data_IF_694351483764
#
_entry.id   IF_694351483764
#
_cell.length_a   1.000
_cell.length_b   1.000
_cell.length_c   1.000
_cell.angle_alpha   90.00
_cell.angle_beta   90.00
_cell.angle_gamma   90.00
#
_symmetry.space_group_name_H-M   'P 1'
#
loop_
_entity.id
_entity.type
_entity.pdbx_description
1 polymer ?
#
# COMPACT_ATOMS: atom_id res chain seq x y z
N UNK A 1 15.22 5.03 0.86
CA UNK A 1 15.21 4.04 0.01
C UNK A 1 13.88 3.33 -0.07
N UNK A 2 12.88 2.94 -1.29
CA UNK A 2 11.75 2.08 -0.35
C UNK A 2 11.91 0.32 -0.78
N UNK A 3 10.89 -0.72 -0.44
CA UNK A 3 11.24 -1.79 -0.83
C UNK A 3 11.11 -2.42 -2.37
N UNK A 4 12.00 -3.74 -2.76
CA UNK A 4 12.35 -3.67 -4.14
C UNK A 4 11.51 -4.13 -5.02
N UNK A 5 10.37 -5.13 -3.98
CA UNK A 5 9.67 -5.98 -4.16
C UNK A 5 7.91 -5.42 -4.04
N UNK A 6 7.04 -5.64 -4.93
CA UNK A 6 5.48 -5.93 -4.36
C UNK A 6 5.34 -6.71 -3.12
N UNK A 7 5.72 -8.07 -3.27
CA UNK A 7 5.54 -8.84 -2.12
C UNK A 7 6.33 -8.21 -0.56
N UNK A 8 7.24 -7.54 -0.58
CA UNK A 8 8.19 -6.65 0.38
C UNK A 8 7.32 -6.10 0.88
N UNK A 9 6.91 -4.72 0.02
CA UNK A 9 6.52 -3.50 0.01
C UNK A 9 4.83 -3.69 1.18
N UNK A 10 3.77 -4.73 0.84
CA UNK A 10 2.91 -5.24 1.50
C UNK A 10 2.85 -5.89 2.13
N UNK A 11 4.01 -7.06 3.00
CA UNK A 11 4.20 -7.53 3.76
C UNK A 11 4.77 -6.66 5.20
N UNK A 12 5.22 -5.41 4.60
CA UNK A 12 6.15 -4.13 5.62
C UNK A 12 4.73 -3.36 5.97
N UNK A 13 3.60 -3.42 4.89
CA UNK A 13 2.47 -2.41 5.11
C UNK A 13 1.06 -3.60 5.84
N UNK A 14 1.55 -4.35 5.84
CA UNK A 14 0.71 -5.87 6.79
C UNK A 14 1.30 -6.04 7.77
N UNK A 15 2.60 -5.66 8.33
CA UNK A 15 3.09 -5.82 9.43
C UNK A 15 3.04 -4.69 10.49
N UNK A 16 2.34 -3.43 9.74
CA UNK A 16 2.17 -2.21 10.41
C UNK A 16 0.57 -2.25 11.08
N UNK A 17 0.21 -1.61 12.16
CA UNK A 17 -1.11 -1.88 12.19
C UNK A 17 -2.15 -0.72 11.68
N UNK A 18 -1.37 0.71 11.36
CA UNK A 18 -2.04 1.16 10.94
C UNK A 18 -2.18 1.29 9.54
N UNK A 19 -1.13 0.97 8.90
CA UNK A 19 -1.67 -0.01 6.89
C UNK A 19 -2.36 -0.38 7.24
N UNK A 20 -2.12 -1.72 7.69
CA UNK A 20 -2.79 -2.74 7.75
C UNK A 20 -4.49 -2.55 7.88
N UNK A 21 -4.91 -1.81 8.57
CA UNK A 21 -6.11 -1.64 9.00
C UNK A 21 -6.99 -0.47 7.78
N UNK A 22 -5.95 -0.17 6.86
CA UNK A 22 -6.69 0.37 5.87
C UNK A 22 -6.99 -0.60 4.71
N UNK A 23 -5.69 -1.39 4.68
CA UNK A 23 -5.70 -2.63 3.83
C UNK A 23 -7.15 -3.58 3.96
N UNK A 24 -7.36 -3.87 5.06
CA UNK A 24 -8.32 -4.53 5.75
C UNK A 24 -9.83 -4.03 5.57
N UNK A 25 -10.13 -2.89 5.55
CA UNK A 25 -11.14 -2.06 5.64
C UNK A 25 -12.14 -2.43 4.40
N UNK A 26 -13.34 -3.21 4.59
CA UNK A 26 -13.97 -3.44 3.87
C UNK A 26 -14.91 -2.32 3.03
N UNK A 27 -14.41 -1.38 3.58
CA UNK A 27 -15.76 0.02 2.84
C UNK A 27 -15.56 0.78 2.43
N UNK A 28 -13.64 0.71 1.73
CA UNK A 28 -13.46 1.11 0.70
C UNK A 28 -13.65 0.32 -0.43
N UNK A 29 -13.84 0.65 -1.53
CA UNK A 29 -14.67 0.21 -2.63
C UNK A 29 -13.57 0.30 -3.92
N UNK A 30 -12.45 0.86 -3.60
CA UNK A 30 -11.24 0.91 -5.11
C UNK A 30 -10.24 1.54 -4.47
N UNK A 31 -9.28 0.64 -5.32
CA UNK A 31 -8.07 0.81 -4.80
C UNK A 31 -6.81 1.62 -6.39
N UNK A 32 -6.26 2.88 -5.87
CA UNK A 32 -5.19 2.93 -6.84
C UNK A 32 -3.81 2.86 -6.23
N UNK A 33 -2.96 1.76 -6.72
CA UNK A 33 -1.23 1.73 -6.77
C UNK A 33 -0.60 2.74 -7.79
N UNK A 34 0.34 2.55 -7.09
CA UNK A 34 1.16 3.69 -7.77
C UNK A 34 2.77 3.59 -7.64
N UNK A 35 3.86 3.31 -8.37
CA UNK A 35 5.09 3.17 -7.85
C UNK A 35 6.39 3.76 -9.15
N UNK A 36 7.16 4.31 -8.12
CA UNK A 36 8.39 5.55 -8.71
C UNK A 36 9.74 4.50 -8.63
N UNK A 37 10.23 4.54 -9.89
CA UNK A 37 11.51 3.37 -9.81
C UNK A 37 12.97 4.29 -9.09
N UNK A 38 12.80 5.47 -9.68
CA UNK A 38 14.09 6.01 -9.10
C UNK A 38 14.00 6.17 -7.37
N UNK A 39 13.27 5.99 -7.02
CA UNK A 39 13.23 6.32 -5.22
C UNK A 39 12.63 5.12 -4.76
N UNK A 40 12.36 4.26 -5.53
CA UNK A 40 11.79 2.78 -5.21
C UNK A 40 10.10 3.25 -4.02
N UNK A 41 9.36 4.72 -4.74
CA UNK A 41 8.18 5.05 -3.56
C UNK A 41 7.13 4.17 -4.05
N UNK A 42 6.40 3.49 -3.34
CA UNK A 42 5.13 2.65 -3.23
C UNK A 42 3.91 3.70 -2.84
N UNK A 43 2.64 3.61 -3.16
CA UNK A 43 1.81 4.71 -2.63
C UNK A 43 0.30 3.32 -3.62
N UNK A 44 -0.34 3.67 -1.70
CA UNK A 44 -1.90 2.76 -2.15
C UNK A 44 -2.41 3.86 -2.01
N UNK A 45 -3.87 3.92 -2.82
CA UNK A 45 -4.57 5.16 -2.34
C UNK A 45 -5.80 4.08 -1.98
N UNK A 46 -6.65 4.58 -0.73
CA UNK A 46 -7.98 3.67 -0.55
C UNK A 46 -9.39 4.48 -0.96
N UNK A 47 -9.82 4.40 -1.49
CA UNK A 47 -11.26 5.59 -2.07
C UNK A 47 -12.32 4.51 -1.68
N UNK A 48 -13.58 5.40 -1.25
CA UNK A 48 -15.26 5.09 -0.98
C UNK A 48 -15.44 5.81 -2.26
N UNK A 49 -16.57 5.31 -2.76
CA UNK A 49 -17.67 5.76 -3.52
C UNK A 49 -19.11 5.71 -2.88
#
# INVERSE_FOLDING_TARGET
KGQRTPQEVVAAWMNSPGHRANILNKNYTHIGVGFEENGYIWTQQFIRK
#
